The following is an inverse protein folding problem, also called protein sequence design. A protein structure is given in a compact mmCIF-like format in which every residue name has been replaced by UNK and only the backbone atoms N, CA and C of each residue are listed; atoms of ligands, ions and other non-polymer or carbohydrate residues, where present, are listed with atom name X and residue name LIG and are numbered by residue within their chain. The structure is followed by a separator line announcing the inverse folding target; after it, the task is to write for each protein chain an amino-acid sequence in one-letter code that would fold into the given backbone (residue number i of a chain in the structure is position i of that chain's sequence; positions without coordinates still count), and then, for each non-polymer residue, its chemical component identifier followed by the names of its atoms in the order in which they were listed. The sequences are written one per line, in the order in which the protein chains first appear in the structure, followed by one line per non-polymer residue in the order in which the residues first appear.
data_IF_160766661230
#
_entry.id   IF_160766661230
#
_cell.length_a   1.000
_cell.length_b   1.000
_cell.length_c   1.000
_cell.angle_alpha   90.00
_cell.angle_beta   90.00
_cell.angle_gamma   90.00
#
_symmetry.space_group_name_H-M   'P 1'
#
loop_
_entity.id
_entity.type
_entity.pdbx_description
1 polymer ?
#
# COMPACT_ATOMS: atom_id res chain seq x y z
N UNK A 1 6.06 -5.73 0.80
CA UNK A 1 5.42 -4.93 0.94
C UNK A 1 4.40 -4.57 -0.23
N UNK A 2 5.02 -4.52 -1.45
CA UNK A 2 3.57 -4.76 -2.46
C UNK A 2 2.21 -5.34 -1.89
N UNK A 3 2.55 -6.83 -1.90
CA UNK A 3 0.96 -7.25 -0.90
C UNK A 3 0.87 -6.90 0.31
N UNK A 4 0.59 -5.88 1.00
CA UNK A 4 0.55 -5.49 1.75
C UNK A 4 -0.52 -4.20 1.22
N UNK A 5 0.27 -3.23 0.27
CA UNK A 5 -0.12 -1.99 -0.08
C UNK A 5 -1.32 -2.28 -1.02
N UNK A 6 -1.19 -3.58 -2.06
CA UNK A 6 -2.68 -4.03 -2.37
C UNK A 6 -3.60 -4.54 -1.00
N UNK A 7 -3.47 -5.01 -0.08
CA UNK A 7 -4.69 -5.70 0.61
C UNK A 7 -5.51 -4.41 1.58
N UNK A 8 -4.51 -2.73 1.46
CA UNK A 8 -4.77 -1.85 2.07
C UNK A 8 -5.88 -1.15 0.77
N UNK A 9 -5.28 -1.40 -0.11
CA UNK A 9 -6.04 -0.62 -1.28
C UNK A 9 -7.51 -1.44 -1.36
N UNK A 10 -7.36 -3.11 -1.39
CA UNK A 10 -8.78 -3.31 -1.23
C UNK A 10 -9.59 -3.15 0.15
N UNK A 11 -9.07 -2.75 1.12
CA UNK A 11 -9.80 -2.33 2.14
C UNK A 11 -10.27 -1.09 2.03
N UNK A 12 -9.93 -0.63 1.19
CA UNK A 12 -10.09 1.06 0.96
C UNK A 12 -9.36 2.17 1.85
N UNK A 13 -7.94 1.80 2.40
CA UNK A 13 -6.92 2.18 2.60
C UNK A 13 -5.96 3.03 1.64
N UNK A 14 -6.84 3.87 0.80
CA UNK A 14 -5.79 4.15 -0.61
C UNK A 14 -4.43 5.15 -0.22
N UNK A 15 -4.70 5.93 0.57
CA UNK A 15 -3.37 6.74 1.44
C UNK A 15 -2.37 6.17 1.84
N UNK A 16 -2.62 4.59 2.72
CA UNK A 16 -1.82 4.11 3.07
C UNK A 16 -1.35 2.90 2.45
N UNK A 17 -2.13 2.41 1.02
CA UNK A 17 -2.07 1.58 0.35
C UNK A 17 -0.90 3.04 -0.90
N UNK A 18 -0.92 3.96 -1.18
CA UNK A 18 0.04 4.87 -1.86
C UNK A 18 1.14 4.82 -1.33
N UNK A 19 1.08 4.88 0.07
CA UNK A 19 2.63 5.36 0.94
C UNK A 19 3.49 4.05 0.87
N UNK A 20 2.73 2.85 1.22
CA UNK A 20 3.76 1.68 0.95
C UNK A 20 4.23 0.80 -0.44
N UNK A 21 3.40 1.41 -1.17
CA UNK A 21 3.97 1.24 -2.64
C UNK A 21 4.84 2.23 -3.20
N UNK A 22 4.85 3.32 -2.95
CA UNK A 22 5.88 4.15 -2.96
C UNK A 22 7.46 3.91 -2.34
N UNK A 23 7.20 3.52 -0.85
CA UNK A 23 8.61 2.61 -0.28
C UNK A 23 8.85 1.76 -0.89
N UNK A 24 7.98 1.25 -1.39
CA UNK A 24 8.31 -0.29 -2.09
C UNK A 24 8.94 -0.63 -3.93
N UNK A 25 8.23 0.24 -4.29
CA UNK A 25 8.41 1.46 -5.35
C UNK A 25 10.21 1.61 -5.59
N UNK A 26 10.92 2.53 -4.38
CA UNK A 26 11.74 3.07 -4.02
C UNK A 26 13.10 1.68 -4.27
N UNK A 27 12.62 0.53 -4.27
CA UNK A 27 13.67 -0.59 -4.45
C UNK A 27 13.39 -0.92 -5.84
N UNK A 28 14.99 -1.62 -6.22
CA UNK A 28 15.29 -1.79 -7.93
C UNK A 28 14.38 -2.98 -8.09
N UNK A 29 14.34 -4.27 -7.04
CA UNK A 29 13.13 -5.25 -7.34
C UNK A 29 12.09 -5.37 -7.81
N UNK A 30 11.56 -3.67 -7.29
CA UNK A 30 10.36 -3.41 -7.83
C UNK A 30 10.39 -2.50 -8.63
N UNK A 31 10.85 -1.50 -8.59
CA UNK A 31 10.57 -0.42 -9.88
C UNK A 31 11.35 -1.08 -11.12
N UNK A 32 12.14 -1.92 -11.58
CA UNK A 32 12.42 -2.59 -12.76
C UNK A 32 11.42 -3.31 -13.28
N UNK A 33 10.50 -3.93 -12.37
CA UNK A 33 9.78 -4.99 -12.95
C UNK A 33 8.81 -4.67 -13.09
N UNK A 34 8.11 -5.07 -14.57
CA UNK A 34 6.58 -4.47 -15.20
C UNK A 34 5.67 -5.68 -14.37
N UNK A 35 5.92 -6.70 -13.81
CA UNK A 35 4.78 -7.60 -13.19
C UNK A 35 4.54 -6.97 -11.66
N UNK A 36 5.31 -6.13 -11.41
CA UNK A 36 5.12 -5.48 -9.55
C UNK A 36 4.27 -3.91 -10.09
N UNK A 37 4.56 -3.47 -11.38
CA UNK A 37 3.81 -2.33 -12.36
C UNK A 37 2.30 -2.58 -12.00
N UNK A 38 2.68 -3.84 -12.77
CA UNK A 38 0.77 -4.39 -13.32
C UNK A 38 0.17 -4.80 -12.60
N UNK A 39 1.01 -5.86 -11.73
CA UNK A 39 -0.32 -6.29 -10.30
C UNK A 39 -0.43 -5.31 -9.64
N UNK A 40 0.14 -4.33 -9.15
CA UNK A 40 0.27 -3.16 -8.47
C UNK A 40 0.57 -1.76 -8.25
N UNK A 41 1.28 -1.56 -9.05
CA UNK A 41 1.51 0.00 -9.39
C UNK A 41 -0.14 0.71 -10.15
N UNK A 42 -0.37 0.00 -11.27
CA UNK A 42 -1.66 0.53 -11.94
C UNK A 42 -3.06 0.27 -11.00
N UNK A 43 -3.20 -0.53 -10.39
CA UNK A 43 -4.55 -0.42 -9.75
C UNK A 43 -4.29 0.20 -8.44
N UNK A 44 -3.34 0.55 -7.85
CA UNK A 44 -3.40 1.44 -6.79
C UNK A 44 -3.46 2.71 -7.32
N UNK A 45 -2.25 3.32 -8.22
CA UNK A 45 -2.28 4.50 -8.72
C UNK A 45 -4.00 4.51 -9.66
N UNK A 46 -4.63 4.12 -10.34
CA UNK A 46 -5.89 4.19 -10.53
C UNK A 46 -6.70 4.71 -9.66
N UNK A 47 -6.67 3.92 -8.02
CA UNK A 47 -7.77 3.93 -6.85
C UNK A 47 -7.20 5.85 -6.04
N UNK A 48 -5.28 5.49 -6.38
CA UNK A 48 -4.93 7.20 -5.75
C UNK A 48 -5.74 8.66 -6.57
N UNK A 49 -6.05 7.94 -7.74
CA UNK A 49 -6.79 8.94 -8.42
C UNK A 49 -7.73 9.93 -7.64
N UNK A 50 -8.59 9.13 -6.77
CA UNK A 50 -9.48 9.44 -5.95
C UNK A 50 -9.25 10.34 -4.61
N UNK A 51 -8.06 10.34 -4.69
CA UNK A 51 -7.47 11.35 -3.34
C UNK A 51 -7.29 12.38 -3.91
N UNK A 52 -7.78 13.58 -2.55
CA UNK A 52 -7.64 15.07 -2.62
C UNK A 52 -5.82 14.92 -3.42
N UNK A 53 -5.36 15.76 -4.15
CA UNK A 53 -4.06 16.00 -4.44
C UNK A 53 -2.43 16.19 -3.48
N UNK A 54 -3.44 16.88 -2.78
CA UNK A 54 -2.09 17.56 -1.48
C UNK A 54 -2.28 15.83 -0.40
N UNK A 55 -3.43 15.30 -0.21
CA UNK A 55 -3.08 13.69 0.25
C UNK A 55 -2.45 12.76 -0.36
N UNK A 56 -2.89 12.59 -1.53
CA UNK A 56 -1.50 11.67 -2.33
C UNK A 56 0.11 12.57 -2.23
N UNK A 57 0.05 13.64 -2.41
CA UNK A 57 1.65 13.95 -2.49
C UNK A 57 1.94 14.02 -1.04
N UNK A 58 1.66 13.98 0.12
CA UNK A 58 1.75 13.69 1.31
C UNK A 58 2.36 12.37 1.51
N UNK A 59 1.22 11.24 1.19
CA UNK A 59 1.22 9.96 1.34
C UNK A 59 2.74 9.57 0.22
N UNK A 60 2.90 9.75 -0.95
CA UNK A 60 4.32 9.54 -1.24
C UNK A 60 5.49 10.16 -0.75
N UNK A 61 5.47 11.42 -0.40
CA UNK A 61 6.15 11.57 0.48
C UNK A 61 6.65 10.74 1.48
N UNK A 62 5.97 10.44 2.67
CA UNK A 62 5.98 9.65 3.81
C UNK A 62 6.71 8.79 3.37
N UNK A 63 5.74 7.49 2.29
CA UNK A 63 6.90 6.74 1.77
C UNK A 63 8.39 6.98 0.92
N UNK A 64 8.42 7.90 0.62
CA UNK A 64 10.34 8.11 0.43
C UNK A 64 10.84 8.28 1.17
N UNK A 65 10.57 8.84 2.22
CA UNK A 65 11.24 8.85 3.52
C UNK A 65 11.21 7.64 4.36
N UNK A 66 10.56 6.92 4.47
CA UNK A 66 10.44 5.74 5.51
C UNK A 66 10.96 4.61 5.11
N UNK A 67 11.78 3.95 5.93
CA UNK A 67 12.87 2.92 6.27
C UNK A 67 11.67 1.59 5.78
N UNK A 68 12.52 0.73 4.91
CA UNK A 68 12.20 -0.48 4.63
C UNK A 68 11.93 -0.93 5.94
N UNK A 69 12.66 -1.75 6.58
CA UNK A 69 13.14 -2.84 7.72
C UNK A 69 11.94 -2.12 8.84
N UNK A 70 11.76 -1.05 9.59
CA UNK A 70 11.26 -0.11 10.15
C UNK A 70 9.90 -0.25 9.92
N UNK A 71 9.20 -0.39 8.85
CA UNK A 71 8.14 -0.67 8.18
C UNK A 71 7.91 -1.40 8.43
N UNK A 72 8.43 -2.62 7.73
CA UNK A 72 8.19 -4.34 7.81
C UNK A 72 7.66 -4.74 9.35
N UNK A 73 8.68 -4.46 10.12
CA UNK A 73 8.40 -4.66 11.56
C UNK A 73 7.38 -4.17 12.27
N UNK A 74 6.76 -2.86 11.59
CA UNK A 74 5.64 -2.64 11.84
C UNK A 74 4.14 -3.09 11.87
N UNK A 75 4.43 -3.53 10.36
CA UNK A 75 3.08 -3.77 9.66
C UNK A 75 2.85 -5.55 10.20
N UNK A 76 4.36 -5.99 10.17
CA UNK A 76 3.98 -7.73 10.89
C UNK A 76 3.27 -7.73 12.49
N UNK A 77 3.28 -6.37 13.27
CA UNK A 77 2.63 -6.46 14.54
C UNK A 77 1.06 -5.81 14.45
N UNK A 78 0.90 -5.31 13.29
CA UNK A 78 -0.53 -4.77 12.35
C UNK A 78 -0.94 -5.45 12.08
N UNK A 79 -0.64 -7.03 11.29
CA UNK A 79 -1.24 -7.67 10.69
C UNK A 79 -2.56 -8.06 11.10
N UNK A 80 -2.41 -8.71 11.94
CA UNK A 80 -3.70 -9.50 12.59
C UNK A 80 -4.81 -9.48 12.95
N UNK A 81 -4.67 -7.72 12.93
CA UNK A 81 -5.82 -7.04 13.09
C UNK A 81 -6.48 -6.22 11.66
N UNK A 82 -5.90 -6.25 10.82
CA UNK A 82 -5.46 -5.93 9.55
C UNK A 82 -6.83 -7.80 8.85
N UNK A 83 -6.23 -8.50 8.99
CA UNK A 83 -6.82 -9.61 8.60
C UNK A 83 -8.02 -9.82 9.04
N UNK A 84 -8.28 -9.80 10.34
CA UNK A 84 -9.62 -9.72 11.26
C UNK A 84 -10.45 -8.81 10.39
N UNK A 85 -10.13 -7.46 10.43
CA UNK A 85 -11.21 -6.16 9.56
C UNK A 85 -11.88 -6.97 7.79
N UNK A 86 -10.73 -7.76 6.96
CA UNK A 86 -11.11 -8.57 5.92
C UNK A 86 -12.46 -9.21 6.18
N UNK A 87 -12.05 -10.61 7.28
CA UNK A 87 -13.00 -11.37 7.68
C UNK A 87 -14.53 -11.04 8.21
N UNK A 88 -14.70 -9.64 8.63
CA UNK A 88 -15.68 -9.36 9.09
C UNK A 88 -16.64 -8.78 7.43
N UNK A 89 -15.54 -8.40 6.98
CA UNK A 89 -16.80 -7.76 5.73
C UNK A 89 -16.83 -8.74 4.65
N UNK A 90 -16.55 -9.69 4.77
CA UNK A 90 -16.55 -10.91 4.06
C UNK A 90 -17.57 -11.71 4.90
N UNK A 91 -17.75 -12.08 5.92
CA UNK A 91 -18.31 -12.27 6.50
C UNK A 91 -19.70 -11.87 7.07
N UNK A 92 -20.47 -11.06 6.45
CA UNK A 92 -21.39 -10.38 6.82
C UNK A 92 -22.44 -9.97 5.39
N UNK A 93 -22.24 -11.34 4.53
CA UNK A 93 -22.99 -11.37 3.42
C UNK A 93 -23.72 -12.39 3.36
#
# INVERSE_FOLDING_TARGET
LVGIALLLAELGQIERAVELYTLAESKPVVSSSQWFADVAGKPIGALATALPPAVLASARIRGRQADLWQTASSLLRELPRLVSRQQKIIGSG
#
